data_IF_306196908174
#
_entry.id   IF_306196908174
#
_cell.length_a   1.000
_cell.length_b   1.000
_cell.length_c   1.000
_cell.angle_alpha   90.00
_cell.angle_beta   90.00
_cell.angle_gamma   90.00
#
_symmetry.space_group_name_H-M   'P 1'
#
loop_
_entity.id
_entity.type
_entity.pdbx_description
1 polymer ?
#
# COMPACT_ATOMS: atom_id res chain seq x y z
N UNK A 1 7.07 10.24 15.66
CA UNK A 1 5.31 11.15 15.81
C UNK A 1 4.31 10.38 15.68
N UNK A 2 2.89 9.74 16.79
CA UNK A 2 1.67 8.91 16.27
C UNK A 2 1.14 9.96 15.56
N UNK A 3 0.22 9.98 14.50
CA UNK A 3 -0.77 10.32 13.91
C UNK A 3 -2.02 9.91 14.00
N UNK A 4 -3.06 10.63 12.87
CA UNK A 4 -4.18 10.16 12.92
C UNK A 4 -3.87 9.29 11.73
N UNK A 5 -4.45 7.81 11.93
CA UNK A 5 -4.65 6.76 10.71
C UNK A 5 -5.29 7.54 9.16
N UNK A 6 -6.69 8.61 9.63
CA UNK A 6 -6.48 9.10 8.19
C UNK A 6 -6.09 9.86 7.59
N UNK A 7 -4.53 10.84 8.71
CA UNK A 7 -3.18 10.97 7.75
C UNK A 7 -2.31 10.31 6.86
N UNK A 8 -2.32 9.32 7.27
CA UNK A 8 -1.72 8.26 6.62
C UNK A 8 -2.55 7.89 5.27
N UNK A 9 -3.52 7.30 5.28
CA UNK A 9 -4.59 6.82 4.35
C UNK A 9 -4.78 8.59 3.06
N UNK A 10 -4.81 9.50 4.13
CA UNK A 10 -5.47 10.60 3.13
C UNK A 10 -3.38 10.87 2.20
N UNK A 11 -2.47 10.50 3.14
CA UNK A 11 -1.25 10.70 2.42
C UNK A 11 -0.82 9.72 1.17
N UNK A 12 -1.23 8.40 1.46
CA UNK A 12 -1.08 7.50 0.42
C UNK A 12 -1.96 7.60 -1.05
N UNK A 13 -3.03 7.73 -0.50
CA UNK A 13 -4.11 8.60 -1.47
C UNK A 13 -3.86 9.47 -2.52
N UNK A 14 -3.63 10.87 -1.28
CA UNK A 14 -2.50 11.97 -2.40
C UNK A 14 -1.68 11.30 -3.35
N UNK A 15 -1.04 10.84 -2.70
CA UNK A 15 0.16 9.95 -3.85
C UNK A 15 -0.54 9.61 -4.84
N UNK A 16 -1.32 8.68 -4.91
CA UNK A 16 -1.55 7.72 -6.20
C UNK A 16 -2.30 8.66 -6.68
N UNK A 17 -3.07 9.38 -6.43
CA UNK A 17 -3.88 10.22 -7.44
C UNK A 17 -3.47 11.32 -7.84
N UNK A 18 -1.59 11.75 -7.67
CA UNK A 18 -0.91 12.83 -8.34
C UNK A 18 -1.34 12.23 -10.15
N UNK A 19 -1.27 13.70 -10.96
CA UNK A 19 -1.44 13.19 -12.07
C UNK A 19 -0.01 12.69 -13.13
N UNK A 20 0.88 13.41 -12.01
CA UNK A 20 2.04 12.92 -12.81
C UNK A 20 2.65 11.84 -12.64
N UNK A 21 1.66 10.23 -12.00
CA UNK A 21 1.46 9.57 -11.64
C UNK A 21 1.14 8.29 -13.06
N UNK A 22 2.47 7.47 -13.61
CA UNK A 22 2.63 6.86 -14.94
C UNK A 22 2.81 5.08 -14.73
N UNK A 23 2.68 4.96 -13.27
CA UNK A 23 3.00 3.26 -13.23
C UNK A 23 2.29 3.26 -12.08
N UNK A 24 1.53 2.22 -11.61
CA UNK A 24 1.49 1.61 -9.96
C UNK A 24 1.40 0.13 -10.01
N UNK A 25 2.18 -0.51 -9.11
CA UNK A 25 1.80 -1.88 -8.35
C UNK A 25 1.56 -2.02 -7.25
N UNK A 26 1.12 -3.47 -6.96
CA UNK A 26 0.88 -3.61 -5.57
C UNK A 26 1.15 -5.43 -5.50
N UNK A 27 1.31 -5.35 -4.49
CA UNK A 27 1.48 -7.67 -3.86
C UNK A 27 0.49 -7.95 -3.09
N UNK A 28 -0.29 -6.85 -2.90
CA UNK A 28 -0.95 -7.76 -2.22
C UNK A 28 -2.88 -7.78 -2.80
N UNK A 29 -3.53 -8.71 -2.42
CA UNK A 29 -5.09 -9.12 -2.16
C UNK A 29 -5.59 -8.46 -1.03
N UNK A 30 -6.65 -8.11 -0.86
CA UNK A 30 -7.03 -7.75 0.26
C UNK A 30 -7.84 -8.49 0.85
N UNK A 31 -8.46 -9.25 0.70
CA UNK A 31 -9.39 -10.33 1.27
C UNK A 31 -8.66 -11.19 1.74
N UNK A 32 -7.48 -11.60 1.41
CA UNK A 32 -6.53 -12.15 2.00
C UNK A 32 -5.65 -11.70 3.35
N UNK A 33 -5.37 -10.49 3.05
CA UNK A 33 -4.63 -9.87 4.22
C UNK A 33 -5.91 -10.14 5.17
N UNK A 34 -7.39 -9.34 5.02
CA UNK A 34 -8.29 -9.60 6.05
C UNK A 34 -7.91 -10.77 6.38
N UNK A 35 -7.99 -12.22 5.82
CA UNK A 35 -8.35 -13.49 6.50
C UNK A 35 -6.81 -13.27 7.72
N UNK A 36 -5.64 -13.00 6.91
CA UNK A 36 -4.72 -13.43 7.98
C UNK A 36 -4.23 -12.50 9.02
N UNK A 37 -4.75 -11.30 9.06
CA UNK A 37 -5.31 -10.01 9.90
C UNK A 37 -6.16 -10.62 10.86
N UNK A 38 -7.16 -11.59 10.84
CA UNK A 38 -8.37 -12.16 11.64
C UNK A 38 -7.79 -13.05 12.87
N UNK A 39 -6.25 -13.72 11.53
CA UNK A 39 -5.91 -14.77 12.41
C UNK A 39 -4.76 -14.68 13.31
N UNK A 40 -4.07 -13.83 12.87
CA UNK A 40 -2.87 -13.48 13.32
C UNK A 40 -2.52 -12.07 14.39
N UNK A 41 -3.78 -10.98 14.02
CA UNK A 41 -3.63 -9.85 14.11
C UNK A 41 -2.04 -9.20 13.83
N UNK A 42 -1.70 -9.66 12.45
CA UNK A 42 -0.86 -8.86 11.96
C UNK A 42 -1.05 -9.07 10.12
N UNK A 43 -0.92 -7.98 9.69
CA UNK A 43 -0.93 -7.72 8.11
C UNK A 43 0.03 -6.88 7.36
N UNK A 44 -0.25 -6.25 6.37
CA UNK A 44 0.87 -5.45 5.50
C UNK A 44 0.40 -4.89 4.09
N UNK A 45 0.75 -4.32 3.72
CA UNK A 45 0.89 -3.93 2.09
C UNK A 45 1.84 -3.33 1.29
N UNK A 46 1.99 -3.53 0.15
CA UNK A 46 3.18 -2.29 -0.47
C UNK A 46 2.36 -1.83 -1.45
N UNK A 47 2.53 -0.42 -1.86
CA UNK A 47 1.99 -0.36 -3.16
C UNK A 47 3.74 0.70 -3.50
N UNK A 48 3.81 0.37 -5.03
CA UNK A 48 4.86 0.90 -5.84
C UNK A 48 4.37 1.99 -6.67
N UNK A 49 4.62 2.98 -6.73
CA UNK A 49 3.92 4.11 -7.76
C UNK A 49 5.22 4.61 -8.44
N UNK A 50 4.97 4.85 -9.42
CA UNK A 50 6.04 5.25 -10.71
C UNK A 50 5.25 6.43 -11.03
N UNK A 51 6.35 7.90 -10.93
CA UNK A 51 6.22 9.46 -11.02
C UNK A 51 7.05 9.66 -12.46
N UNK A 52 6.04 10.69 -13.36
CA UNK A 52 7.11 11.67 -14.17
C UNK A 52 7.21 13.14 -13.44
N UNK A 53 7.99 13.19 -12.45
CA UNK A 53 8.53 14.73 -12.31
C UNK A 53 9.43 15.30 -12.87
N UNK A 54 9.10 16.39 -13.57
CA UNK A 54 9.87 17.16 -14.92
C UNK A 54 10.39 16.66 -15.84
N UNK A 55 10.12 15.39 -16.22
CA UNK A 55 11.00 14.61 -16.79
C UNK A 55 11.59 13.23 -16.14
N UNK A 56 11.96 13.43 -14.89
CA UNK A 56 12.47 12.43 -14.04
C UNK A 56 11.70 11.32 -13.86
N UNK A 57 12.04 10.19 -14.10
CA UNK A 57 11.43 8.54 -13.23
C UNK A 57 11.62 8.83 -12.17
N UNK A 58 10.68 8.78 -11.32
CA UNK A 58 10.96 8.74 -9.73
C UNK A 58 9.91 7.35 -8.98
N UNK A 59 10.20 6.75 -8.81
CA UNK A 59 9.65 5.17 -8.18
C UNK A 59 9.35 5.37 -6.37
N UNK A 60 8.53 5.55 -6.04
CA UNK A 60 8.26 5.29 -4.50
C UNK A 60 7.45 4.32 -4.45
N UNK A 61 8.11 3.56 -2.87
CA UNK A 61 7.56 2.82 -2.64
C UNK A 61 6.73 3.17 -1.03
N UNK A 62 5.57 2.42 -1.19
CA UNK A 62 4.81 2.36 0.40
C UNK A 62 4.59 1.35 0.86
N UNK A 63 5.05 1.05 2.31
CA UNK A 63 5.19 0.21 3.09
C UNK A 63 4.08 0.51 4.89
N UNK A 64 3.02 -0.42 4.39
CA UNK A 64 2.01 -0.42 5.89
C UNK A 64 2.50 -1.75 6.37
N UNK A 65 2.65 -1.77 7.28
CA UNK A 65 2.48 -2.95 8.54
C UNK A 65 1.43 -2.32 9.57
N UNK A 66 1.08 -3.63 9.61
CA UNK A 66 -0.23 -3.43 11.07
C UNK A 66 0.24 -4.92 12.24
N UNK A 67 -0.08 -4.31 13.20
CA UNK A 67 -0.07 -5.11 14.18
C UNK A 67 -1.07 -4.39 15.57
N UNK A 68 -2.37 -5.92 15.25
CA UNK A 68 -3.24 -5.83 16.76
C UNK A 68 -2.63 -5.52 18.36
N UNK A 69 -2.92 -4.74 19.45
CA UNK A 69 -2.65 -4.88 20.93
C UNK A 69 -2.12 -6.44 20.77
N UNK A 70 -1.32 -6.59 21.22
CA UNK A 70 -1.01 -8.35 22.14
C UNK A 70 -1.59 -8.14 23.86
N UNK A 71 -2.26 -9.03 23.77
CA UNK A 71 -3.41 -9.10 24.81
C UNK A 71 -3.05 -10.46 25.66
N UNK A 72 -2.92 -10.76 26.69
CA UNK A 72 -2.58 -12.20 27.39
C UNK A 72 -3.74 -13.07 27.28
N UNK A 73 -5.15 -12.84 26.92
CA UNK A 73 -6.51 -13.52 26.71
C UNK A 73 -6.24 -14.35 25.71
N UNK A 74 -6.90 -15.31 25.88
CA UNK A 74 -7.55 -15.85 24.42
C UNK A 74 -8.25 -15.27 23.84
N UNK A 75 -7.72 -14.60 22.93
CA UNK A 75 -8.45 -13.78 21.67
C UNK A 75 -9.51 -14.49 20.47
N UNK A 76 -10.81 -14.89 20.38
CA UNK A 76 -11.64 -15.20 19.85
C UNK A 76 -11.25 -14.39 17.93
N UNK A 77 -11.37 -13.13 17.70
CA UNK A 77 -10.62 -12.34 16.52
C UNK A 77 -10.41 -10.99 17.03
N UNK A 78 -9.15 -11.08 16.27
CA UNK A 78 -8.19 -9.67 16.48
C UNK A 78 -8.99 -8.52 15.69
N UNK A 79 -10.02 -9.00 15.13
CA UNK A 79 -10.86 -7.50 14.96
C UNK A 79 -11.49 -6.67 15.79
N UNK A 80 -12.04 -7.27 16.74
CA UNK A 80 -12.25 -6.68 17.81
C UNK A 80 -11.32 -5.83 18.80
N UNK A 81 -9.84 -6.06 18.29
CA UNK A 81 -8.84 -5.39 19.00
C UNK A 81 -8.56 -4.13 18.28
N UNK A 82 -8.11 -3.12 18.87
CA UNK A 82 -7.33 -2.10 18.46
C UNK A 82 -5.78 -2.28 18.06
N UNK A 83 -4.94 -1.62 17.84
CA UNK A 83 -2.96 -1.78 17.17
C UNK A 83 -2.56 -0.51 16.88
N UNK A 84 -1.90 -0.76 16.22
CA UNK A 84 -0.76 0.35 15.69
C UNK A 84 -0.43 -0.38 14.32
N UNK A 85 -0.60 0.87 13.41
CA UNK A 85 0.11 0.37 12.19
C UNK A 85 1.46 1.88 11.89
N UNK A 86 2.34 1.25 11.33
CA UNK A 86 3.50 1.65 10.78
C UNK A 86 3.47 2.07 9.42
N UNK A 87 3.70 3.09 8.96
CA UNK A 87 3.65 3.90 7.71
C UNK A 87 5.29 4.07 6.69
N UNK A 88 5.96 3.67 6.09
CA UNK A 88 6.67 4.30 5.53
C UNK A 88 6.80 4.33 3.98
N UNK A 89 7.38 5.20 3.59
CA UNK A 89 7.50 6.24 2.12
C UNK A 89 8.90 6.14 2.07
N UNK A 90 9.36 5.22 0.92
CA UNK A 90 10.95 5.33 0.30
C UNK A 90 10.87 6.10 -0.96
N UNK A 91 11.56 6.30 -1.43
CA UNK A 91 12.23 6.27 -2.85
C UNK A 91 13.65 6.26 -3.09
N UNK A 92 13.50 5.20 -4.23
CA UNK A 92 14.44 4.42 -5.05
C UNK A 92 15.35 5.54 -5.32
N UNK A 93 16.54 5.07 -5.03
CA UNK A 93 17.95 5.91 -5.19
C UNK A 93 18.97 4.89 -5.64
N UNK A 94 20.46 5.19 -6.14
CA UNK A 94 21.46 4.67 -6.92
C UNK A 94 21.70 3.31 -5.79
N UNK A 95 21.44 3.05 -4.60
CA UNK A 95 21.93 2.48 -3.75
C UNK A 95 20.70 1.84 -2.87
N UNK A 96 19.63 1.71 -3.67
CA UNK A 96 18.31 1.22 -3.46
C UNK A 96 17.33 2.12 -2.80
N UNK A 97 16.61 1.78 -1.58
CA UNK A 97 15.30 2.73 -1.19
C UNK A 97 16.08 3.66 -0.27
N UNK A 98 15.56 5.30 -0.36
CA UNK A 98 16.17 5.99 0.69
C UNK A 98 14.53 6.27 1.84
N UNK A 99 14.34 6.05 2.59
CA UNK A 99 13.43 6.58 3.47
C UNK A 99 13.12 7.88 3.58
N UNK A 100 12.57 8.14 3.02
CA UNK A 100 11.48 10.01 2.57
C UNK A 100 11.04 10.33 4.23
N UNK A 101 10.21 9.62 4.83
CA UNK A 101 8.97 9.62 5.66
C UNK A 101 8.45 8.27 6.25
N UNK A 102 8.84 7.97 7.77
CA UNK A 102 8.65 7.04 8.27
C UNK A 102 7.25 7.84 9.74
N UNK A 103 6.01 7.21 9.56
CA UNK A 103 4.59 7.27 10.35
C UNK A 103 4.64 6.16 11.64
N UNK A 104 3.80 6.58 12.74
CA UNK A 104 3.08 5.60 13.80
C UNK A 104 1.81 6.15 13.28
N UNK A 105 0.58 5.41 13.74
CA UNK A 105 -0.88 5.70 13.91
C UNK A 105 -1.33 4.30 15.04
N UNK A 106 -2.44 5.08 15.31
CA UNK A 106 -3.09 3.46 16.29
C UNK A 106 -4.35 4.04 15.52
N UNK A 107 -5.19 2.47 15.36
CA UNK A 107 -6.80 1.98 14.76
C UNK A 107 -7.50 1.67 16.60
N UNK A 108 -8.56 1.68 16.88
CA UNK A 108 -9.18 1.12 17.76
C UNK A 108 -10.49 -0.20 17.14
N UNK A 109 -10.16 -0.26 16.30
CA UNK A 109 -10.56 -1.69 15.80
C UNK A 109 -10.04 -2.06 14.41
N UNK A 110 -10.02 -3.74 14.35
CA UNK A 110 -10.20 -4.14 12.56
C UNK A 110 -10.73 -3.91 11.96
N UNK A 111 -12.13 -3.05 12.22
CA UNK A 111 -13.26 -2.44 11.79
C UNK A 111 -13.11 -1.10 10.68
N UNK A 112 -12.57 -0.31 11.82
CA UNK A 112 -11.73 0.66 11.61
C UNK A 112 -10.19 0.93 10.53
N UNK A 113 -9.49 -0.33 11.12
CA UNK A 113 -8.38 -0.14 9.81
C UNK A 113 -8.71 -0.69 8.69
N UNK A 114 -9.78 -1.63 8.35
CA UNK A 114 -9.64 -1.94 7.25
C UNK A 114 -10.77 -0.87 6.15
N UNK A 115 -11.64 -0.55 6.78
CA UNK A 115 -12.53 1.05 6.29
C UNK A 115 -11.57 1.79 5.27
N UNK A 116 -10.13 2.07 6.62
CA UNK A 116 -9.11 3.10 6.04
C UNK A 116 -7.85 2.73 4.64
N UNK A 117 -8.07 1.16 4.66
CA UNK A 117 -7.40 -0.01 3.90
C UNK A 117 -8.05 0.30 2.21
N UNK A 118 -9.56 0.28 2.55
CA UNK A 118 -10.85 0.13 1.42
C UNK A 118 -10.72 1.19 0.51
N UNK A 119 -10.63 2.47 1.37
CA UNK A 119 -9.87 3.51 0.73
C UNK A 119 -9.24 3.91 -0.26
N UNK A 120 -7.57 3.27 0.76
CA UNK A 120 -6.65 3.67 -0.34
C UNK A 120 -6.69 1.96 -1.25
N UNK A 121 -7.58 1.32 -1.45
CA UNK A 121 -7.69 0.14 -2.21
C UNK A 121 -8.52 0.80 -3.13
N UNK A 122 -9.67 1.82 -3.20
CA UNK A 122 -10.41 2.58 -4.30
C UNK A 122 -9.95 3.48 -4.73
N UNK A 123 -8.39 4.33 -4.08
CA UNK A 123 -7.91 5.17 -5.10
C UNK A 123 -7.38 4.58 -5.90
N UNK A 124 -6.13 3.34 -5.51
CA UNK A 124 -5.30 2.43 -6.44
C UNK A 124 -5.86 1.70 -7.86
N UNK A 125 -7.29 1.23 -7.41
CA UNK A 125 -7.92 0.50 -8.75
C UNK A 125 -8.72 1.56 -9.62
N UNK A 126 -8.83 3.00 -8.99
CA UNK A 126 -9.32 4.20 -9.49
C UNK A 126 -8.20 4.57 -10.73
N UNK A 127 -7.06 5.12 -9.94
CA UNK A 127 -6.12 5.29 -10.96
C UNK A 127 -5.32 3.91 -11.95
N UNK A 128 -5.59 3.12 -11.42
CA UNK A 128 -5.05 1.57 -12.15
C UNK A 128 -6.10 1.71 -13.49
N UNK A 129 -7.37 2.05 -13.47
CA UNK A 129 -8.20 1.86 -14.86
C UNK A 129 -7.72 3.31 -15.58
N UNK A 130 -7.43 4.45 -15.04
CA UNK A 130 -6.89 5.39 -15.43
C UNK A 130 -6.17 5.39 -15.88
N UNK A 131 -4.95 4.67 -15.92
CA UNK A 131 -3.47 4.45 -16.85
C UNK A 131 -3.92 3.05 -17.79
N UNK A 132 -4.57 2.05 -17.35
CA UNK A 132 -4.89 1.16 -18.63
C UNK A 132 -5.52 2.10 -19.62
N UNK A 133 -6.34 2.72 -19.23
CA UNK A 133 -7.48 3.58 -20.28
C UNK A 133 -6.45 3.89 -21.46
N UNK A 134 -5.97 5.00 -20.92
CA UNK A 134 -4.68 5.62 -21.34
C UNK A 134 -3.05 4.79 -22.47
N UNK A 135 -2.86 3.62 -21.46
CA UNK A 135 -1.80 2.88 -22.27
C UNK A 135 -2.43 1.84 -23.47
N UNK A 136 -3.37 2.17 -24.12
CA UNK A 136 -4.27 0.62 -24.97
C UNK A 136 -3.65 -0.46 -24.55
N UNK A 137 -2.84 -0.98 -23.46
CA UNK A 137 -2.42 -1.77 -23.33
C UNK A 137 -3.13 -3.03 -22.87
N UNK A 138 -2.88 -4.22 -23.25
CA UNK A 138 -3.22 -5.89 -23.18
C UNK A 138 -2.95 -6.16 -21.08
N UNK A 139 -3.99 -6.60 -21.02
CA UNK A 139 -3.84 -7.03 -19.41
C UNK A 139 -2.78 -8.15 -19.37
N UNK A 140 -1.91 -7.37 -19.08
CA UNK A 140 -0.19 -8.60 -18.70
C UNK A 140 -1.09 -9.62 -17.34
N UNK A 141 -0.83 -10.91 -18.06
CA UNK A 141 -0.85 -11.76 -16.78
C UNK A 141 0.54 -11.77 -16.29
N UNK A 142 0.46 -11.22 -15.30
CA UNK A 142 2.09 -11.39 -14.58
C UNK A 142 1.83 -12.29 -13.23
N UNK A 143 3.11 -13.16 -14.00
CA UNK A 143 3.30 -14.64 -13.05
C UNK A 143 4.02 -14.56 -10.98
N UNK A 144 3.06 -15.10 -10.43
CA UNK A 144 3.02 -14.92 -9.17
C UNK A 144 3.82 -13.61 -8.41
N UNK A 145 3.90 -12.74 -7.88
CA UNK A 145 3.46 -12.07 -6.77
C UNK A 145 2.99 -10.81 -6.88
N UNK A 146 3.19 -10.54 -7.81
CA UNK A 146 2.02 -8.87 -8.32
C UNK A 146 1.06 -8.99 -8.47
N UNK A 147 -0.07 -8.90 -7.86
CA UNK A 147 -1.57 -8.82 -8.16
C UNK A 147 -1.94 -7.73 -8.96
N UNK A 148 -1.39 -6.61 -8.94
CA UNK A 148 -2.15 -5.85 -10.28
C UNK A 148 -0.61 -4.64 -10.55
N UNK A 149 -0.58 -4.53 -11.62
CA UNK A 149 0.40 -3.64 -12.19
C UNK A 149 0.12 -3.02 -13.88
N UNK A 150 0.68 -1.63 -13.91
CA UNK A 150 0.32 -0.88 -14.65
C UNK A 150 1.03 0.46 -15.06
N UNK A 151 2.23 0.64 -16.68
CA UNK A 151 3.27 1.29 -16.23
C UNK A 151 4.29 0.95 -15.39
N UNK A 152 4.99 -0.22 -14.75
CA UNK A 152 5.70 -0.71 -14.42
C UNK A 152 6.70 -1.47 -15.44
N UNK A 153 7.64 -1.27 -15.45
CA UNK A 153 8.34 -2.78 -16.49
C UNK A 153 9.15 -3.02 -15.49
N UNK A 154 9.22 -4.26 -15.78
CA UNK A 154 9.68 -5.65 -15.06
C UNK A 154 10.57 -5.44 -14.59
N UNK A 155 11.92 -4.65 -15.12
CA UNK A 155 13.35 -4.21 -14.86
C UNK A 155 13.11 -3.27 -13.39
N UNK A 156 12.25 -2.48 -13.25
CA UNK A 156 11.78 -1.98 -12.07
C UNK A 156 10.66 -2.45 -11.05
N UNK A 157 10.17 -3.92 -11.34
CA UNK A 157 9.54 -4.88 -10.69
C UNK A 157 10.82 -5.23 -9.96
N UNK A 158 10.31 -5.60 -8.37
CA UNK A 158 11.06 -5.73 -7.60
C UNK A 158 11.74 -7.54 -7.92
N UNK A 159 12.38 -8.00 -8.19
CA UNK A 159 12.90 -9.38 -8.59
C UNK A 159 13.25 -10.04 -6.99
N UNK A 160 13.00 -11.12 -6.86
CA UNK A 160 12.91 -11.85 -5.41
C UNK A 160 13.98 -12.29 -5.67
#
# INVERSE_FOLDING_TARGET
MVVKISSITKEIVDLISRPEVIGLATHRHLPHERAIYLKHGRCGFAIDVLTDEDGERKLYSVLVEVSAKATKRRIKSFMKLGGTIVYQLSERAEDGFRIKKRRKANYRNGEHLFKQVEIVRAAFYKKYRELKATEKVKPMKIEEEIFHAVGISDDLLLGV
#
